data_IF_800155084600
#
_entry.id   IF_800155084600
#
_cell.length_a   1.000
_cell.length_b   1.000
_cell.length_c   1.000
_cell.angle_alpha   90.00
_cell.angle_beta   90.00
_cell.angle_gamma   90.00
#
_symmetry.space_group_name_H-M   'P 1'
#
loop_
_entity.id
_entity.type
_entity.pdbx_description
1 polymer ?
#
# COMPACT_ATOMS: atom_id res chain seq x y z
N UNK A 1 0.64 -18.07 3.07
CA UNK A 1 1.34 -17.10 3.37
C UNK A 1 0.89 -16.74 5.21
N UNK A 2 1.81 -16.31 5.62
CA UNK A 2 2.46 -16.07 7.64
C UNK A 2 0.98 -15.41 7.79
N UNK A 3 -0.02 -15.73 8.17
CA UNK A 3 -1.05 -14.57 8.72
C UNK A 3 -0.83 -13.75 9.68
N UNK A 4 0.02 -13.95 10.84
CA UNK A 4 0.57 -13.20 11.80
C UNK A 4 1.28 -11.99 11.09
N UNK A 5 1.75 -12.29 10.21
CA UNK A 5 2.50 -10.51 9.49
C UNK A 5 1.57 -9.32 9.36
N UNK A 6 0.31 -10.00 8.91
CA UNK A 6 -0.89 -9.06 9.00
C UNK A 6 -1.38 -8.54 10.32
N UNK A 7 -0.72 -7.17 10.27
CA UNK A 7 -0.69 -6.30 11.50
C UNK A 7 -1.83 -5.36 11.94
N UNK A 8 -2.05 -5.22 13.16
CA UNK A 8 -3.24 -4.59 13.74
C UNK A 8 -2.46 -3.15 13.10
N UNK A 9 -2.90 -2.54 13.07
CA UNK A 9 -2.52 -1.09 12.63
C UNK A 9 -1.32 -0.75 11.04
N UNK A 10 -0.93 0.34 10.85
CA UNK A 10 -0.58 0.63 9.77
C UNK A 10 0.81 1.01 9.58
N UNK A 11 1.66 0.99 11.40
CA UNK A 11 3.30 1.73 10.64
C UNK A 11 3.69 0.39 10.39
N UNK A 12 4.62 0.52 9.45
CA UNK A 12 5.43 -0.35 8.34
C UNK A 12 6.34 -0.67 9.98
N UNK A 13 6.39 -2.16 10.08
CA UNK A 13 7.00 -2.73 11.51
C UNK A 13 8.08 -4.17 11.09
N UNK A 14 8.27 -4.25 9.70
CA UNK A 14 8.79 -5.65 8.86
C UNK A 14 9.41 -5.13 7.64
N UNK A 15 10.70 -5.30 7.91
CA UNK A 15 11.14 -5.62 6.46
C UNK A 15 10.70 -6.19 5.04
N UNK A 16 10.85 -5.81 3.79
CA UNK A 16 10.29 -6.46 2.94
C UNK A 16 11.16 -7.95 3.43
N UNK A 17 12.16 -8.17 3.11
CA UNK A 17 12.96 -9.20 3.21
C UNK A 17 11.97 -10.30 4.05
N UNK A 18 11.82 -10.09 5.16
CA UNK A 18 10.79 -10.55 6.58
C UNK A 18 9.76 -10.94 5.95
N UNK A 19 9.01 -9.96 5.35
CA UNK A 19 7.89 -10.68 4.60
C UNK A 19 7.64 -11.25 3.28
N UNK A 20 8.73 -11.25 2.72
CA UNK A 20 8.92 -12.27 1.67
C UNK A 20 9.08 -14.31 2.31
N UNK A 21 10.11 -13.69 3.37
CA UNK A 21 10.19 -15.32 4.21
C UNK A 21 8.49 -15.73 4.90
N UNK A 22 7.87 -14.61 5.23
CA UNK A 22 6.28 -15.01 4.99
C UNK A 22 5.50 -15.29 4.08
N UNK A 23 5.98 -15.42 3.04
CA UNK A 23 5.16 -15.68 1.53
C UNK A 23 4.13 -14.00 0.83
N UNK A 24 4.47 -13.14 1.44
CA UNK A 24 3.96 -11.86 0.84
C UNK A 24 5.28 -11.38 -0.20
N UNK A 25 4.80 -10.87 -1.04
CA UNK A 25 5.89 -10.41 -2.01
C UNK A 25 5.31 -9.47 -2.31
N UNK A 26 5.99 -7.83 -3.16
CA UNK A 26 6.15 -6.91 -3.31
C UNK A 26 5.77 -6.80 -4.92
N UNK A 27 4.61 -6.40 -5.88
CA UNK A 27 4.39 -6.56 -7.03
C UNK A 27 5.66 -5.97 -8.23
N UNK A 28 6.35 -4.67 -7.32
CA UNK A 28 7.46 -4.25 -7.65
C UNK A 28 9.00 -4.84 -7.01
N UNK A 29 9.80 -4.37 -7.68
CA UNK A 29 10.99 -4.38 -7.18
C UNK A 29 11.39 -3.53 -5.79
N UNK A 30 11.39 -4.27 -4.47
CA UNK A 30 11.77 -3.41 -3.54
C UNK A 30 13.07 -3.57 -2.46
N UNK A 31 14.05 -2.75 -1.95
CA UNK A 31 15.33 -3.06 -1.78
C UNK A 31 14.85 -3.94 0.22
N UNK A 32 15.66 -4.95 -0.07
CA UNK A 32 15.19 -5.88 1.14
C UNK A 32 14.71 -5.19 2.47
N UNK A 33 15.45 -4.15 2.76
CA UNK A 33 15.46 -3.61 3.74
C UNK A 33 14.78 -2.37 4.27
N UNK A 34 14.04 -2.32 3.10
CA UNK A 34 12.86 -0.84 3.34
C UNK A 34 11.65 -1.45 3.93
N UNK A 35 10.84 -0.68 5.66
CA UNK A 35 10.43 -1.09 5.95
C UNK A 35 8.72 -1.21 5.36
N UNK A 36 7.87 -2.60 5.30
CA UNK A 36 6.26 -2.48 5.30
C UNK A 36 5.59 -2.72 6.41
N UNK A 37 4.13 -2.61 6.01
CA UNK A 37 3.07 -3.35 6.53
C UNK A 37 2.34 -4.45 6.07
N UNK A 38 1.98 -5.20 6.17
CA UNK A 38 1.09 -6.00 5.26
C UNK A 38 -0.69 -5.84 5.94
N UNK A 39 -0.88 -4.77 5.04
CA UNK A 39 -2.68 -4.40 4.87
C UNK A 39 -3.50 -5.36 4.12
N UNK A 40 -4.93 -6.05 4.65
CA UNK A 40 -5.16 -6.75 4.01
C UNK A 40 -6.75 -5.85 3.91
N UNK A 41 -7.23 -5.78 3.11
CA UNK A 41 -8.46 -5.14 2.66
C UNK A 41 -9.55 -6.65 2.37
N UNK A 42 -10.47 -6.54 2.53
CA UNK A 42 -11.82 -7.40 2.24
C UNK A 42 -12.98 -6.43 1.68
N UNK A 43 -12.74 -7.07 0.14
CA UNK A 43 -13.92 -6.22 -1.13
C UNK A 43 -15.02 -7.44 -1.51
N UNK A 44 -15.92 -7.35 -1.97
CA UNK A 44 -16.97 -8.50 -2.50
C UNK A 44 -16.08 -9.50 -3.24
N UNK A 45 -15.03 -9.24 -4.23
CA UNK A 45 -14.36 -10.17 -5.08
C UNK A 45 -13.15 -10.66 -4.56
N UNK A 46 -12.66 -10.70 -3.10
CA UNK A 46 -11.77 -11.46 -2.02
C UNK A 46 -10.84 -11.10 -1.21
N UNK A 47 -9.82 -11.01 -0.58
CA UNK A 47 -9.02 -10.48 -0.05
C UNK A 47 -7.90 -9.76 -0.68
N UNK A 48 -8.00 -8.66 -0.50
CA UNK A 48 -6.50 -7.83 -1.15
C UNK A 48 -5.60 -7.68 -0.60
N UNK A 49 -4.18 -7.77 -0.27
CA UNK A 49 -2.84 -7.78 0.36
C UNK A 49 -1.81 -6.59 -0.64
N UNK A 50 -1.95 -5.64 0.45
CA UNK A 50 -1.11 -4.16 0.03
C UNK A 50 0.23 -3.96 1.01
N UNK A 51 0.94 -3.78 0.58
CA UNK A 51 2.39 -3.30 0.93
C UNK A 51 2.43 -1.79 1.79
N UNK A 52 1.98 -1.62 2.44
CA UNK A 52 1.78 -0.51 3.43
C UNK A 52 3.72 0.37 3.54
N UNK A 53 3.41 0.81 2.82
CA UNK A 53 5.62 1.85 3.02
C UNK A 53 4.93 3.12 3.94
N UNK A 54 6.56 3.63 4.51
CA UNK A 54 6.10 5.01 5.17
C UNK A 54 5.67 5.89 4.64
N UNK A 55 5.17 6.03 2.95
CA UNK A 55 3.99 7.35 2.71
C UNK A 55 3.01 6.59 3.10
N UNK A 56 2.62 5.68 2.97
CA UNK A 56 1.09 5.57 3.31
C UNK A 56 0.71 5.21 4.74
N UNK A 57 1.88 5.16 5.28
CA UNK A 57 1.84 5.37 6.44
C UNK A 57 1.54 6.47 7.02
N UNK A 58 2.55 8.00 6.26
CA UNK A 58 2.16 9.04 6.47
C UNK A 58 0.74 9.46 6.77
N UNK A 59 0.36 8.85 5.26
CA UNK A 59 -1.33 9.76 4.80
C UNK A 59 -2.61 9.14 6.25
N UNK A 60 -2.05 8.21 6.78
CA UNK A 60 -2.83 7.78 8.16
C UNK A 60 -2.61 8.44 8.78
N UNK A 61 -1.83 8.86 9.63
CA UNK A 61 -1.67 9.93 10.48
C UNK A 61 -3.14 11.33 10.75
N UNK A 62 -3.24 11.27 9.83
CA UNK A 62 -4.40 12.42 9.95
C UNK A 62 -5.91 11.41 10.29
N UNK A 63 -5.79 10.07 9.84
CA UNK A 63 -7.28 9.28 10.04
C UNK A 63 -6.59 7.48 9.39
N UNK A 64 -6.61 6.88 11.08
CA UNK A 64 -5.59 6.04 11.49
C UNK A 64 -6.32 4.70 10.92
N UNK A 65 -7.54 4.90 9.79
CA UNK A 65 -8.29 3.79 9.18
C UNK A 65 -7.60 3.27 7.95
N UNK A 66 -7.50 2.16 7.47
CA UNK A 66 -6.90 1.61 6.70
C UNK A 66 -7.19 2.26 5.16
N UNK A 67 -8.71 1.85 5.20
CA UNK A 67 -9.58 2.67 3.66
C UNK A 67 -9.77 4.06 3.41
N UNK A 68 -9.50 4.90 5.23
CA UNK A 68 -8.85 6.14 4.32
C UNK A 68 -7.79 6.22 3.44
N UNK A 69 -6.89 6.04 4.02
CA UNK A 69 -5.90 6.03 3.64
C UNK A 69 -5.34 5.54 2.48
N UNK A 70 -5.92 4.18 1.91
CA UNK A 70 -6.15 3.87 0.30
C UNK A 70 -7.03 4.65 -0.08
N UNK A 71 -8.32 5.18 0.28
CA UNK A 71 -8.89 6.22 -0.95
C UNK A 71 -8.26 7.43 -1.29
N UNK A 72 -7.02 8.05 0.02
CA UNK A 72 -6.76 8.93 -0.52
C UNK A 72 -5.33 8.92 -1.53
N UNK A 73 -4.92 7.88 -1.05
CA UNK A 73 -4.07 7.30 -2.27
C UNK A 73 -4.36 7.09 -3.88
N UNK A 74 -5.28 5.94 -3.78
CA UNK A 74 -6.47 6.04 -5.09
C UNK A 74 -6.88 7.58 -5.59
N UNK A 75 -7.17 8.57 -4.83
CA UNK A 75 -8.14 9.25 -5.28
C UNK A 75 -6.57 10.39 -6.22
N UNK A 76 -5.36 10.12 -5.37
CA UNK A 76 -3.81 10.61 -5.90
C UNK A 76 -3.51 10.43 -7.49
N UNK A 77 -3.61 8.84 -7.23
CA UNK A 77 -3.54 8.34 -8.65
C UNK A 77 -4.22 8.82 -10.09
N UNK A 78 -6.14 8.78 -9.65
CA UNK A 78 -6.74 9.25 -10.57
C UNK A 78 -6.35 11.09 -10.85
N UNK A 79 -6.36 11.48 -10.13
CA UNK A 79 -5.86 12.66 -10.51
C UNK A 79 -4.50 13.25 -11.31
N UNK A 80 -3.63 12.41 -10.50
CA UNK A 80 -2.47 11.88 -11.92
C UNK A 80 -2.35 11.58 -13.01
N UNK A 81 -3.67 10.40 -12.99
CA UNK A 81 -3.51 10.17 -14.58
C UNK A 81 -4.57 11.24 -15.65
N UNK A 82 -5.55 11.68 -15.12
CA UNK A 82 -6.25 12.57 -15.67
C UNK A 82 -5.10 14.00 -15.81
N UNK A 83 -3.97 13.99 -15.11
CA UNK A 83 -3.21 15.46 -15.73
C UNK A 83 -2.20 14.82 -16.76
N UNK A 84 -1.59 13.53 -16.78
CA UNK A 84 -0.91 13.29 -17.99
C UNK A 84 -1.64 12.99 -19.32
N UNK A 85 -3.49 12.66 -19.01
CA UNK A 85 -3.95 12.51 -20.19
C UNK A 85 -4.21 13.90 -20.71
N UNK A 86 -4.87 15.11 -19.83
CA UNK A 86 -4.71 15.74 -20.84
C UNK A 86 -3.75 16.72 -21.43
N UNK A 87 -2.52 16.88 -20.84
CA UNK A 87 -1.37 17.18 -21.12
C UNK A 87 -1.31 16.17 -22.66
N UNK A 88 -1.32 15.32 -23.15
CA UNK A 88 -0.95 13.97 -24.49
C UNK A 88 -2.39 15.02 -25.17
N UNK A 89 -3.45 15.19 -24.75
CA UNK A 89 -4.21 15.86 -26.22
C UNK A 89 -4.11 17.16 -26.67
N UNK A 90 -3.07 17.61 -25.19
CA UNK A 90 -2.43 19.40 -26.41
C UNK A 90 -1.12 19.33 -27.16
N UNK A 91 -0.90 18.16 -27.54
CA UNK A 91 0.38 17.84 -28.36
C UNK A 91 0.06 16.75 -29.45
#
# INVERSE_FOLDING_TARGET
FDVALIGRGLKPNHSVARLAEGGFYPQDKMPPLIKARVIRFNDADGDEFWFGYQNFYAISRYNPRSKYAMAVYQLSLAIEKQAKDNSQVSS
#
